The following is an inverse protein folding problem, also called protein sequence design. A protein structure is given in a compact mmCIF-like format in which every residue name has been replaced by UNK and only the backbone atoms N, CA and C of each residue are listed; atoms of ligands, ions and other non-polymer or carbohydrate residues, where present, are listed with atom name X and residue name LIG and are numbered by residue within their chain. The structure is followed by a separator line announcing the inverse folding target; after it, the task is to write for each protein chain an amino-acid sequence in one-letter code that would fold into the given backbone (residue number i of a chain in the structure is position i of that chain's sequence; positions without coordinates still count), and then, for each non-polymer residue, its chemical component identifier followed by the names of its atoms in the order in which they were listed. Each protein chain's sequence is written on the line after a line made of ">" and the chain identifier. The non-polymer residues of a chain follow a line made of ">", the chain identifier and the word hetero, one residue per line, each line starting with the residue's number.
data_IF_095328695015
#
_entry.id   IF_095328695015
#
_cell.length_a   1.000
_cell.length_b   1.000
_cell.length_c   1.000
_cell.angle_alpha   90.00
_cell.angle_beta   90.00
_cell.angle_gamma   90.00
#
_symmetry.space_group_name_H-M   'P 1'
#
loop_
_entity.id
_entity.type
_entity.pdbx_description
1 polymer ?
#
# COMPACT_ATOMS: atom_id res chain seq x y z
N UNK A 1 3.92 29.23 11.93
CA UNK A 1 3.95 29.30 10.30
C UNK A 1 5.62 28.23 10.48
N UNK A 2 5.45 27.03 10.32
CA UNK A 2 6.76 26.38 9.77
C UNK A 2 7.17 26.66 8.74
N UNK A 3 8.22 27.26 8.79
CA UNK A 3 8.94 27.85 7.72
C UNK A 3 9.51 27.01 6.71
N UNK A 4 8.69 26.91 5.69
CA UNK A 4 9.01 26.00 4.49
C UNK A 4 9.78 26.72 3.37
N UNK A 5 10.77 26.40 2.73
CA UNK A 5 11.31 27.36 1.31
C UNK A 5 10.76 26.44 -0.24
N UNK A 6 10.29 27.22 -0.91
CA UNK A 6 9.34 26.64 -1.77
C UNK A 6 9.98 27.03 -3.43
N UNK A 7 10.59 26.18 -4.05
CA UNK A 7 10.93 26.47 -5.43
C UNK A 7 10.02 25.91 -6.51
N UNK A 8 9.63 25.85 -7.20
CA UNK A 8 8.92 25.79 -8.41
C UNK A 8 9.88 25.63 -9.65
N UNK A 9 9.45 24.76 -10.45
CA UNK A 9 10.04 24.31 -11.90
C UNK A 9 11.75 24.05 -11.72
N UNK A 10 12.39 22.93 -10.75
CA UNK A 10 13.57 22.81 -10.05
C UNK A 10 13.91 22.15 -11.30
N UNK A 11 14.25 21.98 -12.45
CA UNK A 11 15.18 21.41 -13.58
C UNK A 11 16.61 20.98 -13.03
N UNK A 12 16.97 21.42 -12.12
CA UNK A 12 18.75 20.80 -11.88
C UNK A 12 18.25 19.25 -11.55
N UNK A 13 19.99 19.04 -11.88
CA UNK A 13 20.47 17.71 -11.56
C UNK A 13 20.70 17.91 -9.95
N UNK A 14 21.07 18.31 -9.42
CA UNK A 14 21.04 18.08 -7.94
C UNK A 14 20.43 19.26 -7.26
N UNK A 15 19.65 19.21 -5.83
CA UNK A 15 19.36 20.08 -4.81
C UNK A 15 20.28 20.59 -3.90
N UNK A 16 20.79 21.89 -3.89
CA UNK A 16 22.10 22.35 -2.79
C UNK A 16 21.77 22.24 -1.63
N UNK A 17 22.31 21.74 -1.36
CA UNK A 17 22.04 22.19 1.00
C UNK A 17 22.55 20.72 1.25
N UNK A 18 22.45 20.88 2.60
CA UNK A 18 22.49 19.10 3.15
C UNK A 18 21.23 18.75 3.70
N UNK A 19 21.16 18.01 3.41
CA UNK A 19 19.48 16.97 3.90
C UNK A 19 19.79 15.50 4.64
N UNK A 20 18.90 15.53 5.73
CA UNK A 20 18.86 14.22 6.46
C UNK A 20 17.91 13.59 6.02
N UNK A 21 17.14 13.75 5.15
CA UNK A 21 16.17 12.90 4.32
C UNK A 21 15.14 13.68 2.89
N UNK A 22 15.18 12.81 2.28
CA UNK A 22 14.25 13.23 1.24
C UNK A 22 12.72 12.50 1.14
N UNK A 23 11.85 13.04 1.29
CA UNK A 23 10.91 12.73 0.76
C UNK A 23 10.12 13.00 -0.38
N UNK A 24 10.00 11.43 -1.26
CA UNK A 24 9.39 11.77 -2.73
C UNK A 24 7.55 11.32 -2.87
N UNK A 25 7.14 12.66 -3.47
CA UNK A 25 5.44 12.10 -3.91
C UNK A 25 6.31 10.86 -4.71
N UNK A 26 5.06 9.81 -5.32
CA UNK A 26 5.15 8.89 -5.96
C UNK A 26 4.87 9.37 -7.45
N UNK A 27 4.38 10.19 -8.31
CA UNK A 27 4.67 11.02 -9.39
C UNK A 27 5.87 11.49 -10.20
N UNK A 28 6.74 11.58 -8.51
CA UNK A 28 8.40 11.80 -9.05
C UNK A 28 8.97 10.51 -10.11
N UNK A 29 9.37 10.65 -11.04
CA UNK A 29 10.49 9.40 -11.36
C UNK A 29 11.58 9.78 -10.81
N UNK A 30 12.08 8.21 -10.46
CA UNK A 30 13.26 7.90 -9.88
C UNK A 30 14.73 7.98 -10.90
N UNK A 31 14.10 8.18 -11.85
CA UNK A 31 15.80 8.90 -12.71
C UNK A 31 15.87 10.33 -12.89
N UNK A 32 14.87 10.92 -12.29
CA UNK A 32 15.22 12.38 -12.30
C UNK A 32 16.50 12.96 -11.45
N UNK A 33 17.43 13.64 -12.18
CA UNK A 33 18.58 13.88 -12.15
C UNK A 33 18.73 14.21 -10.50
N UNK A 34 18.23 15.14 -9.72
CA UNK A 34 18.32 14.86 -8.34
C UNK A 34 18.16 14.18 -7.61
N UNK A 35 17.26 12.92 -7.93
CA UNK A 35 17.05 12.04 -6.68
C UNK A 35 18.09 11.60 -6.57
N UNK A 36 19.10 10.42 -7.92
CA UNK A 36 20.27 9.92 -7.41
C UNK A 36 21.70 11.01 -7.25
N UNK A 37 21.48 11.94 -7.22
CA UNK A 37 22.51 13.24 -6.58
C UNK A 37 22.40 12.98 -4.67
N UNK A 38 21.20 12.98 -4.23
CA UNK A 38 20.68 12.74 -3.15
C UNK A 38 21.30 11.13 -2.33
N UNK A 39 20.84 10.09 -2.99
CA UNK A 39 20.93 8.87 -2.94
C UNK A 39 22.84 8.38 -2.88
N UNK A 40 23.28 9.36 -4.01
CA UNK A 40 25.17 8.87 -3.95
C UNK A 40 25.48 10.06 -2.73
N UNK A 41 24.85 10.84 -2.53
CA UNK A 41 25.21 11.60 -1.12
C UNK A 41 25.16 11.02 0.42
N UNK A 42 24.11 10.07 0.48
CA UNK A 42 23.87 9.10 1.33
C UNK A 42 22.38 9.73 1.78
N UNK A 43 21.83 10.72 1.01
CA UNK A 43 20.61 10.75 1.86
C UNK A 43 19.49 10.04 1.25
N UNK A 44 18.91 9.53 2.51
CA UNK A 44 17.81 8.59 2.92
C UNK A 44 16.67 9.42 1.99
N UNK A 45 16.28 8.50 1.33
CA UNK A 45 15.22 8.94 -0.55
C UNK A 45 13.56 7.91 0.09
N UNK A 46 12.92 8.36 0.92
CA UNK A 46 11.66 6.96 1.24
C UNK A 46 10.27 8.34 0.36
N UNK A 47 9.35 7.34 0.15
CA UNK A 47 8.17 7.74 -0.41
C UNK A 47 7.12 8.17 0.49
N UNK A 48 6.24 8.96 0.39
CA UNK A 48 5.34 9.69 1.48
C UNK A 48 4.72 8.62 2.53
N UNK A 49 4.40 7.17 1.01
CA UNK A 49 3.68 5.93 2.01
C UNK A 49 4.91 5.49 3.21
N UNK A 50 5.99 5.36 3.11
CA UNK A 50 7.09 4.86 4.22
C UNK A 50 6.77 6.50 4.65
N UNK A 51 6.87 7.39 4.98
CA UNK A 51 6.74 8.57 5.76
C UNK A 51 5.17 8.13 6.87
N UNK A 52 4.37 8.13 6.02
CA UNK A 52 2.94 8.02 6.57
C UNK A 52 3.43 6.80 7.48
N UNK A 53 3.48 5.46 7.26
CA UNK A 53 3.51 4.57 7.94
C UNK A 53 4.40 4.42 8.92
N UNK A 54 5.82 5.21 9.29
CA UNK A 54 6.63 5.04 10.46
C UNK A 54 5.91 6.24 11.14
N UNK A 55 4.74 7.25 10.86
CA UNK A 55 4.36 7.94 12.11
C UNK A 55 2.88 7.20 12.14
N UNK A 56 2.57 6.66 11.54
CA UNK A 56 0.80 5.89 11.95
C UNK A 56 1.02 4.88 13.25
N UNK A 57 0.50 5.52 13.76
CA UNK A 57 0.12 4.60 15.33
C UNK A 57 -0.71 3.83 15.58
N UNK A 58 -2.00 3.33 14.57
CA UNK A 58 -3.09 2.46 14.17
C UNK A 58 -2.40 1.47 13.18
N UNK A 59 -2.91 -0.25 13.36
CA UNK A 59 -2.86 -1.28 11.94
C UNK A 59 -3.38 -0.43 10.92
N UNK A 60 -2.64 -0.77 9.67
CA UNK A 60 -2.78 -0.12 8.09
C UNK A 60 -3.10 -1.46 7.61
N UNK A 61 -4.06 -1.52 6.86
CA UNK A 61 -4.83 -2.40 5.53
C UNK A 61 -4.43 -1.60 4.44
N UNK A 62 -3.54 -2.45 4.00
CA UNK A 62 -3.25 -1.48 2.78
C UNK A 62 -3.48 -2.89 1.29
N UNK A 63 -3.92 -1.60 0.74
CA UNK A 63 -4.71 -2.60 -0.88
C UNK A 63 -4.04 -2.05 -1.92
N UNK A 64 -3.67 -3.19 -2.89
CA UNK A 64 -3.19 -2.79 -4.19
C UNK A 64 -3.75 -3.43 -5.49
N UNK A 65 -3.25 -3.63 -6.05
CA UNK A 65 -3.69 -4.25 -7.46
C UNK A 65 -3.31 -3.32 -8.73
N UNK A 66 -3.60 -3.73 -10.24
CA UNK A 66 -3.94 -3.06 -10.89
C UNK A 66 -5.07 -2.30 -11.20
N UNK A 67 -6.79 -2.95 -11.06
CA UNK A 67 -7.89 -2.17 -10.52
C UNK A 67 -8.14 -2.95 -9.67
N UNK A 68 -9.56 -1.49 -9.91
CA UNK A 68 -10.14 -2.31 -8.72
C UNK A 68 -9.56 -1.99 -6.98
N UNK A 69 -8.73 -0.91 -7.07
CA UNK A 69 -8.21 -0.59 -5.63
C UNK A 69 -8.76 0.60 -4.87
N UNK A 70 -9.00 1.73 -5.54
CA UNK A 70 -9.99 2.77 -4.87
C UNK A 70 -11.55 1.78 -4.20
N UNK A 71 -12.25 1.70 -5.15
CA UNK A 71 -13.38 0.78 -4.63
C UNK A 71 -13.53 -0.12 -3.58
N UNK A 72 -12.64 -1.26 -3.70
CA UNK A 72 -11.82 -2.03 -2.30
C UNK A 72 -11.33 -1.40 -1.10
N UNK A 73 -10.33 -0.29 -1.25
CA UNK A 73 -10.17 0.88 -0.18
C UNK A 73 -11.50 1.49 0.59
N UNK A 74 -12.59 1.78 -0.32
CA UNK A 74 -13.40 2.89 0.22
C UNK A 74 -14.86 2.01 0.75
N UNK A 75 -14.75 0.40 -0.40
CA UNK A 75 -15.54 -0.74 0.63
C UNK A 75 -15.30 -1.24 1.85
N UNK A 76 -13.69 -1.22 2.67
CA UNK A 76 -13.28 -1.20 3.28
C UNK A 76 -13.40 -0.68 4.87
N UNK A 77 -13.16 0.61 3.76
CA UNK A 77 -13.65 1.50 5.16
C UNK A 77 -14.71 1.37 5.97
N UNK A 78 -15.68 1.74 4.63
CA UNK A 78 -17.30 1.62 4.78
C UNK A 78 -17.95 0.78 5.63
N UNK A 79 -17.81 -1.25 5.55
CA UNK A 79 -17.92 -1.58 6.40
C UNK A 79 -17.51 -1.42 7.55
N UNK A 80 -15.60 -1.45 7.83
CA UNK A 80 -15.31 -1.49 9.44
C UNK A 80 -16.28 -0.52 9.97
N UNK A 81 -16.15 0.67 9.38
CA UNK A 81 -16.78 2.07 9.86
C UNK A 81 -18.33 1.53 10.64
N UNK A 82 -18.84 0.59 9.38
CA UNK A 82 -20.46 0.47 9.76
C UNK A 82 -20.64 -0.96 10.79
N UNK A 83 -19.45 -2.05 11.03
CA UNK A 83 -18.80 -2.64 12.19
C UNK A 83 -18.79 -1.62 13.27
N UNK A 84 -18.72 -0.26 13.28
CA UNK A 84 -18.28 0.60 15.08
C UNK A 84 -16.85 0.52 15.16
N UNK A 85 -15.62 -0.19 13.79
CA UNK A 85 -14.39 0.12 13.78
C UNK A 85 -14.36 1.63 13.28
N UNK A 86 -13.38 2.69 13.98
CA UNK A 86 -13.16 3.55 13.66
C UNK A 86 -12.29 3.85 12.76
N UNK A 87 -12.40 3.80 11.35
CA UNK A 87 -11.33 3.35 10.22
C UNK A 87 -11.53 5.11 9.07
N UNK A 88 -10.58 4.87 8.37
CA UNK A 88 -10.15 6.03 7.57
C UNK A 88 -9.35 5.42 6.42
N UNK A 89 -10.08 6.17 4.95
CA UNK A 89 -9.26 6.04 3.70
C UNK A 89 -8.50 6.70 3.44
N UNK A 90 -7.27 6.35 3.28
CA UNK A 90 -6.06 7.47 2.87
C UNK A 90 -5.29 6.64 1.35
N UNK A 91 -4.34 7.05 1.50
CA UNK A 91 -2.96 6.96 0.51
C UNK A 91 -3.08 6.89 -0.80
N UNK A 92 -3.38 6.63 -2.62
CA UNK A 92 -3.04 7.12 -3.32
C UNK A 92 -4.59 7.62 -3.79
N UNK A 93 -5.69 7.90 -2.70
CA UNK A 93 -6.88 8.31 -2.94
C UNK A 93 -6.91 8.92 -1.90
N UNK A 94 -7.50 9.78 -1.93
CA UNK A 94 -8.16 11.26 -0.94
C UNK A 94 -7.03 11.56 -0.48
N UNK A 95 -6.62 11.64 1.52
CA UNK A 95 -5.32 12.36 1.99
C UNK A 95 -4.38 10.85 1.96
N UNK A 96 -2.88 11.78 1.54
CA UNK A 96 -1.71 11.28 1.47
C UNK A 96 -1.68 10.40 2.77
N UNK A 97 -0.89 9.26 3.42
CA UNK A 97 -1.02 8.05 4.42
C UNK A 97 -0.35 9.16 5.51
N UNK A 98 0.71 10.20 5.35
CA UNK A 98 1.55 10.89 6.01
C UNK A 98 0.61 11.75 6.55
N UNK A 99 -0.48 12.44 5.97
CA UNK A 99 -1.40 13.37 6.57
C UNK A 99 -2.28 12.68 7.46
N UNK A 100 -2.92 11.43 6.79
CA UNK A 100 -3.96 10.59 8.10
C UNK A 100 -3.15 9.94 9.30
N UNK A 101 -2.03 9.90 9.04
CA UNK A 101 -1.07 9.16 10.39
C UNK A 101 -1.06 10.48 11.25
N UNK A 102 -1.18 11.61 11.42
CA UNK A 102 -1.43 12.69 12.65
C UNK A 102 -2.56 12.36 13.30
N UNK A 103 -3.73 11.81 12.94
CA UNK A 103 -4.70 11.18 13.85
C UNK A 103 -5.08 9.54 13.69
N UNK A 104 -4.25 9.22 13.98
CA UNK A 104 -3.74 7.85 14.00
C UNK A 104 -4.09 6.55 15.01
N UNK A 105 -3.86 7.88 16.44
CA UNK A 105 -4.21 7.44 18.13
C UNK A 105 -5.37 7.86 17.72
N UNK A 106 -6.62 8.13 16.89
CA UNK A 106 -7.21 8.38 17.63
C UNK A 106 -8.37 6.71 16.97
N UNK A 107 -7.57 6.58 15.56
CA UNK A 107 -8.63 5.23 14.70
C UNK A 107 -7.82 3.90 14.95
N UNK A 108 -8.79 3.12 14.62
CA UNK A 108 -8.45 1.69 15.16
C UNK A 108 -7.85 1.04 13.83
N UNK A 109 -7.76 1.81 12.68
CA UNK A 109 -7.41 1.34 11.40
C UNK A 109 -7.38 2.11 10.18
N UNK A 110 -6.09 2.00 9.50
CA UNK A 110 -6.52 2.71 8.19
C UNK A 110 -6.26 1.90 7.24
N UNK A 111 -7.38 2.26 6.44
CA UNK A 111 -7.13 1.78 4.98
C UNK A 111 -6.86 2.06 3.66
N UNK A 112 -5.68 1.61 3.35
CA UNK A 112 -4.31 2.59 2.38
C UNK A 112 -4.53 1.70 1.04
N UNK A 113 -4.96 2.93 0.68
CA UNK A 113 -5.04 2.27 -1.26
C UNK A 113 -3.48 2.29 -1.54
N UNK A 114 -2.75 1.38 -1.99
CA UNK A 114 -1.44 1.47 -2.72
C UNK A 114 -1.10 1.31 -3.90
N UNK A 115 -0.33 2.45 -4.54
CA UNK A 115 0.08 2.08 -6.10
C UNK A 115 1.52 1.41 -5.98
N UNK A 116 2.17 1.28 -7.06
CA UNK A 116 3.24 0.15 -7.11
C UNK A 116 4.94 1.37 -7.10
N UNK A 117 4.63 2.73 -7.20
CA UNK A 117 5.11 4.09 -7.01
C UNK A 117 5.44 3.99 -6.12
N UNK A 118 4.75 4.37 -4.86
CA UNK A 118 4.51 4.57 -3.76
C UNK A 118 5.75 3.40 -3.14
N UNK A 119 5.28 1.99 -3.33
CA UNK A 119 6.31 1.05 -3.17
C UNK A 119 7.44 0.42 -3.36
N UNK A 120 7.95 1.31 -5.05
CA UNK A 120 9.25 1.60 -5.03
C UNK A 120 10.16 1.92 -3.89
N UNK A 121 10.01 3.24 -2.83
CA UNK A 121 10.59 3.73 -1.90
C UNK A 121 10.51 3.02 -0.47
N UNK A 122 9.55 2.12 -0.42
CA UNK A 122 9.14 1.80 1.13
C UNK A 122 10.40 1.14 1.45
N UNK A 123 10.62 0.83 2.41
CA UNK A 123 11.74 0.18 3.24
C UNK A 123 11.22 -0.73 4.51
N UNK A 124 10.48 0.34 5.11
CA UNK A 124 9.96 -0.58 6.65
C UNK A 124 8.74 -0.33 6.53
N UNK A 125 8.03 -0.13 5.50
CA UNK A 125 6.08 0.00 5.37
C UNK A 125 6.26 -1.44 5.36
N UNK A 126 4.99 -1.89 6.83
CA UNK A 126 4.66 -3.09 7.01
C UNK A 126 2.96 -2.78 7.24
N UNK A 127 2.25 -3.42 6.67
CA UNK A 127 0.84 -3.57 6.33
C UNK A 127 0.16 -4.66 7.79
N UNK A 128 -0.65 -4.11 8.39
CA UNK A 128 -1.36 -5.51 8.88
C UNK A 128 -1.90 -6.63 8.34
N UNK A 129 -2.53 -6.11 6.96
CA UNK A 129 -3.17 -6.73 6.52
C UNK A 129 -3.06 -6.35 5.47
N UNK A 130 -2.70 -7.47 4.36
CA UNK A 130 -2.27 -6.40 3.21
C UNK A 130 -2.92 -7.28 1.63
N UNK A 131 -3.70 -6.37 0.99
CA UNK A 131 -4.79 -7.40 -0.35
C UNK A 131 -3.62 -7.01 -1.70
N UNK A 132 -3.74 -8.27 -2.32
CA UNK A 132 -3.50 -8.13 -3.63
C UNK A 132 -4.40 -8.49 -4.56
N UNK A 133 -5.31 -7.42 -5.05
CA UNK A 133 -6.65 -8.02 -6.19
C UNK A 133 -6.69 -8.39 -7.34
N UNK A 134 -5.49 -7.76 -7.81
CA UNK A 134 -5.21 -8.38 -9.16
C UNK A 134 -4.14 -7.97 -9.90
N UNK A 135 -3.81 -8.80 -10.84
CA UNK A 135 -2.28 -7.88 -11.72
C UNK A 135 -2.81 -8.24 -13.38
N UNK A 136 -2.36 -7.04 -13.89
CA UNK A 136 -2.29 -7.03 -15.40
C UNK A 136 -1.08 -6.48 -15.83
N UNK A 137 -0.14 -6.50 -17.16
CA UNK A 137 0.45 -5.62 -17.03
C UNK A 137 0.23 -3.72 -17.25
N UNK A 138 0.44 -3.21 -16.64
CA UNK A 138 0.11 -2.02 -16.68
C UNK A 138 1.39 -0.92 -16.54
N UNK A 139 1.83 0.62 -17.13
CA UNK A 139 3.04 1.63 -16.81
C UNK A 139 4.34 0.96 -17.17
N UNK A 140 4.04 0.41 -18.82
CA UNK A 140 5.27 0.08 -19.42
C UNK A 140 6.31 0.87 -19.90
N UNK A 141 5.71 2.44 -19.41
CA UNK A 141 6.24 3.71 -20.12
C UNK A 141 7.88 4.26 -19.15
N UNK A 142 7.18 3.59 -17.58
CA UNK A 142 7.64 3.36 -16.28
C UNK A 142 8.98 2.22 -16.03
N UNK A 143 7.78 1.20 -16.04
CA UNK A 143 8.87 -0.11 -16.19
C UNK A 143 9.40 -0.81 -16.94
N UNK A 144 10.45 -1.85 -17.04
CA UNK A 144 11.09 -2.24 -18.58
C UNK A 144 10.12 -3.33 -18.55
N UNK A 145 9.55 -4.41 -17.64
CA UNK A 145 9.13 -5.33 -17.89
C UNK A 145 7.75 -5.39 -16.94
N UNK A 146 7.00 -6.69 -16.92
CA UNK A 146 5.47 -6.87 -16.50
C UNK A 146 6.26 -7.19 -15.09
N UNK A 147 7.39 -7.85 -14.77
CA UNK A 147 8.58 -8.32 -13.92
C UNK A 147 8.40 -7.48 -12.81
N UNK A 148 9.06 -6.53 -13.30
CA UNK A 148 9.80 -5.60 -12.29
C UNK A 148 8.10 -4.38 -11.99
N UNK A 149 7.53 -4.62 -12.41
CA UNK A 149 5.94 -3.93 -12.24
C UNK A 149 5.41 -4.89 -10.95
N UNK A 150 5.68 -6.11 -11.18
CA UNK A 150 4.97 -7.01 -10.41
C UNK A 150 6.20 -6.99 -9.04
N UNK A 151 7.41 -6.63 -9.49
CA UNK A 151 8.21 -6.57 -8.37
C UNK A 151 8.24 -5.59 -7.23
N UNK A 152 8.10 -4.66 -7.77
CA UNK A 152 7.35 -3.78 -7.53
C UNK A 152 6.14 -3.41 -5.91
N UNK A 153 5.06 -4.13 -6.84
CA UNK A 153 3.58 -4.47 -6.27
C UNK A 153 3.84 -5.52 -4.84
N UNK A 154 4.94 -6.55 -4.99
CA UNK A 154 5.61 -7.81 -4.18
C UNK A 154 6.12 -7.09 -3.23
N UNK A 155 6.62 -5.81 -2.64
CA UNK A 155 7.17 -5.06 -1.93
C UNK A 155 6.08 -4.72 -0.80
N UNK A 156 5.28 -4.81 -0.91
CA UNK A 156 4.05 -4.76 -0.17
C UNK A 156 3.84 -5.67 0.96
N UNK A 157 4.53 -6.62 0.18
CA UNK A 157 4.47 -7.82 1.49
C UNK A 157 6.11 -8.14 2.40
N UNK A 158 7.19 -7.36 2.13
CA UNK A 158 8.24 -7.53 2.05
C UNK A 158 8.68 -7.26 3.76
N UNK A 159 7.80 -6.90 4.46
CA UNK A 159 8.37 -6.98 5.89
C UNK A 159 6.75 -7.43 6.71
N UNK A 160 6.21 -8.41 6.39
CA UNK A 160 5.13 -9.03 6.90
C UNK A 160 5.72 -9.96 7.56
N UNK A 161 5.12 -10.45 9.14
CA UNK A 161 5.52 -11.50 10.18
C UNK A 161 4.67 -12.18 10.37
N UNK A 162 4.82 -13.25 11.12
CA UNK A 162 3.60 -14.09 11.51
C UNK A 162 2.08 -13.86 12.20
N UNK A 163 2.02 -12.40 12.58
CA UNK A 163 0.75 -11.70 12.74
C UNK A 163 0.00 -11.30 11.85
N UNK A 164 0.81 -10.79 11.02
CA UNK A 164 0.18 -10.20 9.54
C UNK A 164 -0.56 -11.22 8.42
N UNK A 165 -1.37 -10.57 7.90
CA UNK A 165 -2.32 -10.92 6.58
C UNK A 165 -2.38 -10.61 5.25
N UNK A 166 -2.10 -11.67 4.51
CA UNK A 166 -2.17 -11.34 3.08
C UNK A 166 -2.76 -12.31 2.20
N UNK A 167 -4.12 -11.18 1.79
CA UNK A 167 -5.12 -11.45 0.94
C UNK A 167 -5.27 -11.86 -0.58
N UNK A 168 -4.93 -12.28 -1.20
CA UNK A 168 -4.28 -12.95 -2.68
C UNK A 168 -5.19 -13.25 -2.85
N UNK A 169 -5.81 -12.73 -4.40
CA UNK A 169 -6.61 -13.45 -5.51
C UNK A 169 -5.65 -14.67 -5.94
N UNK A 170 -6.19 -16.22 -6.15
CA UNK A 170 -5.89 -17.01 -6.26
C UNK A 170 -5.22 -17.38 -7.24
N UNK A 171 -5.90 -16.37 -8.87
CA UNK A 171 -5.66 -16.32 -9.83
C UNK A 171 -4.31 -15.96 -10.30
N UNK A 172 -3.58 -15.06 -8.96
CA UNK A 172 -2.22 -15.05 -9.21
C UNK A 172 -1.00 -15.85 -9.33
N UNK A 173 -1.57 -16.85 -8.69
CA UNK A 173 -0.90 -18.19 -8.37
C UNK A 173 0.91 -17.81 -7.67
N UNK A 174 0.23 -16.78 -6.81
CA UNK A 174 1.52 -16.04 -6.08
C UNK A 174 1.75 -17.09 -4.65
N UNK A 175 3.08 -17.81 -4.73
CA UNK A 175 3.17 -18.82 -3.82
C UNK A 175 4.21 -18.11 -2.82
N UNK A 176 3.94 -18.25 -1.75
CA UNK A 176 4.68 -17.39 -0.85
C UNK A 176 5.28 -17.78 0.32
N UNK A 177 5.95 -16.83 1.13
CA UNK A 177 6.70 -17.16 1.76
C UNK A 177 5.88 -16.18 3.41
N UNK A 178 4.33 -16.05 3.04
CA UNK A 178 3.94 -15.03 3.85
C UNK A 178 3.29 -16.16 4.86
N UNK A 179 3.55 -15.94 6.28
CA UNK A 179 3.18 -17.14 7.60
C UNK A 179 1.67 -17.04 7.25
N UNK A 180 1.19 -16.01 7.26
CA UNK A 180 -0.57 -16.66 6.95
C UNK A 180 -0.86 -15.85 5.87
N UNK A 181 -1.86 -16.80 5.18
CA UNK A 181 -3.04 -16.17 3.66
C UNK A 181 -3.68 -16.50 3.08
N UNK A 182 -4.43 -16.16 3.13
CA UNK A 182 -5.69 -16.43 2.32
C UNK A 182 -6.07 -15.84 1.19
N UNK A 183 -6.72 -16.48 0.56
CA UNK A 183 -7.06 -16.58 -1.08
C UNK A 183 -8.44 -15.89 -1.31
N UNK A 184 -8.45 -15.39 -2.61
CA UNK A 184 -10.31 -15.16 -3.22
C UNK A 184 -10.48 -15.57 -4.49
N UNK A 185 -11.10 -15.72 -4.74
CA UNK A 185 -11.56 -16.40 -6.13
C UNK A 185 -12.78 -16.14 -6.80
N UNK A 186 -13.38 -15.26 -7.80
CA UNK A 186 -14.32 -15.46 -8.54
C UNK A 186 -14.66 -16.47 -9.41
N UNK A 187 -13.70 -17.05 -9.75
CA UNK A 187 -13.88 -18.36 -10.71
C UNK A 187 -12.90 -19.53 -10.39
N UNK A 188 -12.46 -20.19 -9.05
CA UNK A 188 -11.17 -20.69 -8.66
C UNK A 188 -12.05 -21.47 -7.59
N UNK A 189 -12.77 -22.39 -7.29
CA UNK A 189 -13.39 -23.20 -6.24
C UNK A 189 -12.66 -23.56 -5.05
N UNK A 190 -10.88 -23.68 -5.52
CA UNK A 190 -10.23 -23.97 -4.67
C UNK A 190 -9.47 -22.94 -3.65
N UNK A 191 -10.31 -21.57 -3.54
CA UNK A 191 -9.53 -20.25 -2.87
C UNK A 191 -10.37 -20.00 -1.83
N UNK A 192 -9.94 -19.84 -0.49
CA UNK A 192 -10.65 -19.96 0.97
C UNK A 192 -11.63 -19.16 0.71
N UNK A 193 -11.84 -17.98 -0.02
CA UNK A 193 -13.17 -17.04 -0.25
C UNK A 193 -13.60 -17.17 -1.56
N UNK A 194 -15.02 -17.57 -2.11
CA UNK A 194 -15.16 -17.74 -3.76
C UNK A 194 -16.82 -17.08 -3.06
N UNK A 195 -17.28 -16.78 -4.75
CA UNK A 195 -18.64 -16.98 -5.27
C UNK A 195 -19.35 -17.52 -4.85
N UNK A 196 -20.52 -17.83 -4.44
CA UNK A 196 -21.38 -19.09 -4.68
C UNK A 196 -22.40 -18.69 -5.41
N UNK A 197 -22.50 -19.09 -6.29
CA UNK A 197 -23.46 -18.66 -7.30
C UNK A 197 -24.21 -17.32 -7.73
N UNK A 198 -25.29 -16.87 -7.93
CA UNK A 198 -25.17 -15.68 -8.70
C UNK A 198 -25.04 -14.48 -7.50
N UNK A 199 -23.47 -14.18 -7.30
CA UNK A 199 -22.78 -12.86 -6.59
C UNK A 199 -23.42 -12.76 -4.79
N UNK A 200 -22.89 -14.19 -4.58
CA UNK A 200 -23.01 -14.17 -2.91
C UNK A 200 -22.05 -15.01 -2.53
N UNK A 201 -21.51 -14.26 -1.37
CA UNK A 201 -20.36 -14.89 -0.53
C UNK A 201 -20.70 -16.21 0.20
N UNK A 202 -19.48 -17.01 -0.12
CA UNK A 202 -20.08 -18.38 1.30
C UNK A 202 -20.18 -18.27 2.70
N UNK A 203 -21.15 -18.01 3.50
CA UNK A 203 -21.17 -17.92 4.57
C UNK A 203 -20.47 -18.17 5.81
N UNK A 204 -19.59 -19.14 5.09
CA UNK A 204 -18.61 -19.99 5.75
C UNK A 204 -17.75 -18.87 6.01
N UNK A 205 -16.56 -18.69 4.93
CA UNK A 205 -15.81 -17.43 4.86
C UNK A 205 -15.81 -16.00 5.74
N UNK A 206 -17.29 -15.99 6.34
CA UNK A 206 -17.54 -15.12 7.17
C UNK A 206 -17.04 -15.01 8.72
N UNK A 207 -17.02 -16.47 9.28
CA UNK A 207 -16.84 -16.73 10.57
C UNK A 207 -15.59 -16.36 10.84
N UNK A 208 -14.35 -16.38 10.50
CA UNK A 208 -13.42 -16.23 10.44
C UNK A 208 -12.85 -14.73 11.02
N UNK A 209 -13.68 -13.38 11.05
CA UNK A 209 -13.46 -12.41 11.26
C UNK A 209 -13.88 -11.81 12.39
N UNK A 210 -14.16 -12.41 13.83
CA UNK A 210 -14.57 -12.47 15.22
C UNK A 210 -13.41 -12.63 15.95
N UNK A 211 -11.82 -12.55 14.87
CA UNK A 211 -10.98 -12.65 15.72
C UNK A 211 -9.64 -11.13 15.12
N UNK A 212 -10.88 -10.18 14.73
CA UNK A 212 -9.74 -8.76 14.29
C UNK A 212 -9.67 -7.73 15.60
N UNK A 213 -10.24 -8.30 17.15
CA UNK A 213 -10.85 -7.62 17.74
C UNK A 213 -10.00 -7.70 19.26
N UNK A 214 -9.03 -8.69 18.96
CA UNK A 214 -7.75 -8.40 20.05
C UNK A 214 -6.53 -8.18 20.42
#
# INVERSE_FOLDING_TARGET
>A
EMGADVRLDFGQRSIPGEFDLAVVSPGIDPRVGWVPSLESAGVPVWSELELGARHCRCPIIAITGTNGKTTTTELCDAVLRRGGIRSRAAGNIGDALSGAAGQSGELDAIVVEVSSFQLERCITFKPRVAAFLNFTPDHMDRYASGADYLSAKMKLFANMGEEDLAVVNESLGLMGLWPRRETFSARLADADYTLAGAGCLNAEGLQGLDHIGD
#
